data_IF_465081380825
#
_entry.id   IF_465081380825
#
_cell.length_a   1.000
_cell.length_b   1.000
_cell.length_c   1.000
_cell.angle_alpha   90.00
_cell.angle_beta   90.00
_cell.angle_gamma   90.00
#
_symmetry.space_group_name_H-M   'P 1'
#
loop_
_entity.id
_entity.type
_entity.pdbx_description
1 polymer ?
#
# COMPACT_ATOMS: atom_id res chain seq x y z
N UNK A 1 64.82 -19.47 42.39
CA UNK A 1 65.09 -18.76 40.94
C UNK A 1 64.82 -19.89 39.88
N UNK A 2 63.89 -19.28 38.53
CA UNK A 2 62.93 -19.94 37.38
C UNK A 2 62.04 -20.53 37.59
N UNK A 3 61.15 -19.41 37.43
CA UNK A 3 59.34 -19.99 36.64
C UNK A 3 59.42 -20.02 35.56
N UNK A 4 59.31 -21.52 35.07
CA UNK A 4 58.97 -21.32 33.50
C UNK A 4 58.08 -20.91 33.37
N UNK A 5 58.03 -20.32 32.18
CA UNK A 5 57.37 -19.47 31.22
C UNK A 5 56.50 -20.53 30.28
N UNK A 6 55.55 -20.61 30.78
CA UNK A 6 54.29 -21.45 29.91
C UNK A 6 54.25 -20.33 28.77
N UNK A 7 55.23 -20.81 27.20
CA UNK A 7 54.55 -20.00 26.22
C UNK A 7 52.75 -20.51 25.91
N UNK A 8 52.33 -19.00 25.54
CA UNK A 8 50.72 -18.84 25.43
C UNK A 8 50.25 -19.61 24.15
N UNK A 9 49.75 -20.45 24.34
CA UNK A 9 49.39 -21.34 23.47
C UNK A 9 48.30 -20.45 22.64
N UNK A 10 48.48 -19.75 21.36
CA UNK A 10 47.61 -19.26 20.59
C UNK A 10 46.28 -20.34 20.30
N UNK A 11 45.59 -20.13 20.82
CA UNK A 11 44.11 -21.46 20.12
C UNK A 11 43.82 -20.93 18.94
N UNK A 12 43.28 -21.93 17.36
CA UNK A 12 42.84 -20.92 16.23
C UNK A 12 41.48 -20.74 16.51
N UNK A 13 41.38 -19.33 16.44
CA UNK A 13 40.03 -18.92 16.63
C UNK A 13 38.77 -19.92 15.28
N UNK A 14 38.16 -20.21 15.96
CA UNK A 14 37.13 -21.09 14.80
C UNK A 14 37.27 -20.71 13.76
N UNK A 15 37.11 -21.26 12.45
CA UNK A 15 36.91 -20.81 11.41
C UNK A 15 35.52 -20.52 11.30
N UNK A 16 34.94 -19.20 10.90
CA UNK A 16 33.78 -18.50 10.94
C UNK A 16 33.26 -19.51 9.47
N UNK A 17 32.35 -20.12 9.67
CA UNK A 17 31.74 -20.56 8.93
C UNK A 17 30.62 -19.98 7.84
N UNK A 18 31.31 -19.55 6.31
CA UNK A 18 30.98 -19.12 5.82
C UNK A 18 29.75 -19.33 5.36
N UNK A 19 28.83 -18.37 5.60
CA UNK A 19 27.52 -17.80 5.68
C UNK A 19 27.44 -17.76 4.04
N UNK A 20 27.21 -19.17 3.37
CA UNK A 20 26.63 -19.24 1.90
C UNK A 20 25.60 -18.32 1.77
N UNK A 21 26.20 -16.49 1.34
CA UNK A 21 24.74 -16.19 0.51
C UNK A 21 23.74 -17.27 -0.53
N UNK A 22 22.63 -17.54 0.07
CA UNK A 22 21.88 -18.15 -0.91
C UNK A 22 21.34 -17.61 -2.06
N UNK A 23 22.11 -17.99 -3.03
CA UNK A 23 21.60 -17.44 -3.93
C UNK A 23 20.15 -17.99 -4.83
N UNK A 24 19.19 -18.62 -4.12
CA UNK A 24 18.11 -18.68 -4.55
C UNK A 24 17.41 -17.65 -4.54
N UNK A 25 16.72 -17.01 -6.01
CA UNK A 25 16.04 -16.01 -5.66
C UNK A 25 14.55 -15.71 -4.94
N UNK A 26 14.50 -14.93 -4.25
CA UNK A 26 13.72 -15.13 -3.39
C UNK A 26 12.54 -15.54 -3.63
N UNK A 27 11.55 -16.47 -3.23
CA UNK A 27 10.17 -16.79 -3.58
C UNK A 27 9.00 -15.92 -3.03
N UNK A 28 9.76 -14.73 -2.42
CA UNK A 28 8.59 -13.48 -2.54
C UNK A 28 8.77 -12.66 -3.46
N UNK A 29 9.13 -12.70 -5.20
CA UNK A 29 9.24 -12.00 -5.87
C UNK A 29 8.26 -12.39 -7.11
N UNK A 30 6.74 -12.31 -6.65
CA UNK A 30 5.71 -12.33 -7.25
C UNK A 30 5.96 -11.10 -8.22
N UNK A 31 6.34 -11.25 -9.48
CA UNK A 31 5.99 -9.80 -10.13
C UNK A 31 5.30 -9.55 -10.28
N UNK A 32 5.02 -8.48 -10.12
CA UNK A 32 3.34 -7.65 -10.92
C UNK A 32 3.23 -8.26 -12.19
N UNK A 33 1.94 -8.62 -12.69
CA UNK A 33 1.73 -8.79 -14.13
C UNK A 33 1.87 -7.55 -15.07
N UNK A 34 2.78 -7.74 -16.09
CA UNK A 34 3.32 -6.40 -16.95
C UNK A 34 1.62 -5.61 -17.07
N UNK A 35 1.97 -4.28 -17.60
CA UNK A 35 0.77 -3.72 -18.19
C UNK A 35 0.57 -4.38 -19.46
N UNK A 36 -0.72 -4.03 -19.68
CA UNK A 36 -0.86 -4.45 -21.05
C UNK A 36 -0.52 -3.48 -22.50
N UNK A 37 0.09 -4.09 -23.49
CA UNK A 37 0.18 -3.32 -24.63
C UNK A 37 -0.50 -2.30 -25.21
N UNK A 38 -0.79 -1.80 -25.52
CA UNK A 38 -1.35 -0.34 -26.22
C UNK A 38 -2.06 -1.48 -27.29
N UNK A 39 -3.41 -0.72 -27.55
CA UNK A 39 -3.66 -1.91 -28.51
C UNK A 39 -3.48 -0.93 -29.70
N UNK A 40 -3.96 -1.65 -30.93
CA UNK A 40 -3.61 -1.16 -32.49
C UNK A 40 -4.48 -0.19 -32.77
N UNK A 41 -3.83 1.26 -33.24
CA UNK A 41 -5.12 2.32 -33.85
C UNK A 41 -6.11 1.86 -34.53
N UNK A 42 -6.29 0.68 -35.30
CA UNK A 42 -7.49 0.45 -36.08
C UNK A 42 -8.63 -0.53 -35.41
N UNK A 43 -8.37 -0.63 -34.39
CA UNK A 43 -9.71 -1.16 -33.37
C UNK A 43 -10.24 -0.38 -32.34
N UNK A 44 -10.07 0.91 -32.82
CA UNK A 44 -10.68 2.25 -31.81
C UNK A 44 -10.57 3.64 -32.73
N UNK A 45 -11.77 4.14 -32.57
CA UNK A 45 -12.37 5.75 -33.32
C UNK A 45 -12.06 6.38 -32.00
N UNK A 46 -11.09 7.16 -32.21
CA UNK A 46 -10.97 8.73 -31.48
C UNK A 46 -11.89 10.14 -31.62
N UNK A 47 -12.57 10.65 -30.48
CA UNK A 47 -13.37 12.16 -31.23
C UNK A 47 -12.90 12.88 -29.66
N UNK A 48 -12.57 14.03 -30.23
CA UNK A 48 -11.72 15.15 -29.35
C UNK A 48 -13.66 16.01 -28.66
N UNK A 49 -14.05 15.92 -27.75
CA UNK A 49 -14.82 16.93 -27.00
C UNK A 49 -14.80 18.13 -26.31
N UNK A 50 -15.35 19.00 -26.05
CA UNK A 50 -15.00 19.85 -25.08
C UNK A 50 -15.40 19.20 -23.74
N UNK A 51 -14.97 19.89 -22.94
CA UNK A 51 -14.30 19.31 -21.42
C UNK A 51 -16.27 19.46 -20.90
N UNK A 52 -17.16 18.65 -19.62
CA UNK A 52 -17.67 19.47 -18.85
C UNK A 52 -17.70 19.52 -17.74
N UNK A 53 -18.45 20.44 -17.11
CA UNK A 53 -17.90 20.77 -15.36
C UNK A 53 -18.31 22.21 -15.34
N UNK A 54 -18.01 22.28 -14.08
CA UNK A 54 -17.85 23.62 -13.27
C UNK A 54 -16.80 23.54 -13.84
N UNK A 55 -16.03 24.56 -14.39
CA UNK A 55 -14.79 24.78 -15.24
C UNK A 55 -14.61 26.17 -15.27
N UNK A 56 -13.48 27.35 -15.44
CA UNK A 56 -13.82 28.00 -16.08
C UNK A 56 -14.26 27.98 -17.49
N UNK A 57 -13.10 29.41 -18.55
CA UNK A 57 -13.89 29.32 -19.56
C UNK A 57 -12.63 28.86 -20.31
N UNK A 58 -11.92 28.68 -20.08
CA UNK A 58 -11.37 27.44 -20.85
C UNK A 58 -11.32 25.89 -20.96
N UNK A 59 -11.83 25.65 -19.87
CA UNK A 59 -12.55 23.72 -20.08
C UNK A 59 -13.86 23.56 -20.99
N UNK A 60 -14.75 24.99 -21.11
CA UNK A 60 -15.63 24.59 -22.05
C UNK A 60 -15.29 24.99 -23.29
N UNK A 61 -14.26 26.39 -23.86
CA UNK A 61 -13.88 26.62 -25.15
C UNK A 61 -12.45 25.34 -25.68
N UNK A 62 -12.17 24.16 -24.89
CA UNK A 62 -11.07 23.97 -25.90
C UNK A 62 -11.21 22.36 -25.22
N UNK A 63 -11.02 21.39 -27.07
CA UNK A 63 -11.77 20.19 -27.10
C UNK A 63 -10.44 19.18 -26.59
N UNK A 64 -10.22 19.70 -25.48
CA UNK A 64 -9.50 18.62 -24.50
C UNK A 64 -9.78 17.56 -24.08
N UNK A 65 -10.98 17.19 -24.02
CA UNK A 65 -11.27 15.63 -23.74
C UNK A 65 -11.46 14.87 -25.00
N UNK A 66 -10.94 13.57 -24.32
CA UNK A 66 -10.73 12.44 -25.78
C UNK A 66 -12.34 11.07 -25.39
N UNK A 67 -13.12 10.99 -26.54
CA UNK A 67 -13.75 9.86 -26.45
C UNK A 67 -13.22 8.95 -27.28
N UNK A 68 -12.97 7.81 -26.41
CA UNK A 68 -12.57 6.23 -27.17
C UNK A 68 -13.66 5.66 -27.20
N UNK A 69 -13.85 5.02 -29.15
CA UNK A 69 -14.83 3.41 -29.02
C UNK A 69 -14.03 2.56 -29.14
N UNK A 70 -13.90 1.30 -28.31
CA UNK A 70 -13.72 0.14 -29.08
C UNK A 70 -14.48 -0.39 -29.96
N UNK A 71 -14.30 -0.50 -31.23
CA UNK A 71 -15.16 -1.33 -32.29
C UNK A 71 -15.62 -2.53 -31.83
N UNK A 72 -15.12 -4.11 -31.60
CA UNK A 72 -15.32 -5.12 -31.52
C UNK A 72 -16.20 -4.97 -30.55
N UNK A 73 -15.47 -4.62 -29.11
CA UNK A 73 -16.53 -4.54 -27.91
C UNK A 73 -17.81 -3.65 -27.80
N UNK A 74 -17.52 -2.59 -28.13
CA UNK A 74 -18.48 -1.44 -27.91
C UNK A 74 -17.99 -0.69 -26.88
N UNK A 75 -17.15 -0.72 -26.67
CA UNK A 75 -16.78 -0.20 -25.03
C UNK A 75 -16.70 1.42 -25.64
N UNK A 76 -17.54 2.33 -24.27
CA UNK A 76 -17.24 3.67 -25.14
C UNK A 76 -16.42 4.15 -23.86
N UNK A 77 -15.33 4.94 -24.04
CA UNK A 77 -14.39 5.64 -22.35
C UNK A 77 -14.42 6.98 -22.66
N UNK A 78 -15.02 8.15 -21.81
CA UNK A 78 -14.60 9.63 -22.45
C UNK A 78 -13.38 10.17 -20.47
N UNK A 79 -12.70 10.29 -21.11
CA UNK A 79 -11.31 11.15 -20.38
C UNK A 79 -11.03 12.34 -20.21
N UNK A 80 -10.90 12.80 -19.02
CA UNK A 80 -10.73 14.49 -18.84
C UNK A 80 -10.04 14.26 -17.60
N UNK A 81 -8.50 13.87 -17.65
CA UNK A 81 -8.04 13.93 -16.91
C UNK A 81 -6.76 14.88 -16.31
N UNK A 82 -6.49 16.06 -17.66
CA UNK A 82 -5.62 16.80 -17.72
C UNK A 82 -6.12 17.57 -18.78
N UNK A 83 -5.27 19.13 -18.61
CA UNK A 83 -5.80 20.22 -19.92
C UNK A 83 -5.23 19.99 -20.74
N UNK A 84 -4.38 18.71 -20.93
CA UNK A 84 -3.52 18.57 -22.30
C UNK A 84 -3.98 17.46 -22.98
N UNK A 85 -4.53 17.77 -24.26
CA UNK A 85 -4.91 16.77 -25.31
C UNK A 85 -4.14 15.60 -25.34
N UNK A 86 -2.67 15.29 -25.67
CA UNK A 86 -1.95 14.62 -25.71
C UNK A 86 -1.77 13.82 -24.68
N UNK A 87 -1.65 13.99 -23.14
CA UNK A 87 -1.82 13.83 -22.17
C UNK A 87 -2.87 12.56 -22.04
N UNK A 88 -4.09 13.27 -22.01
CA UNK A 88 -5.63 12.27 -22.28
C UNK A 88 -5.88 11.56 -23.55
N UNK A 89 -4.69 11.74 -24.45
CA UNK A 89 -4.89 10.64 -25.32
C UNK A 89 -4.09 9.66 -25.00
N UNK A 90 -2.52 9.96 -24.02
CA UNK A 90 -2.00 8.34 -23.75
C UNK A 90 -3.05 7.86 -22.59
N UNK A 91 -3.38 8.91 -21.68
CA UNK A 91 -3.90 8.07 -20.54
C UNK A 91 -5.06 7.12 -20.89
N UNK A 92 -6.37 7.71 -22.28
CA UNK A 92 -7.37 6.67 -22.52
C UNK A 92 -6.93 5.78 -23.05
N UNK A 93 -5.58 5.44 -23.62
CA UNK A 93 -5.40 4.42 -25.07
C UNK A 93 -4.73 3.29 -23.41
N UNK A 94 -4.20 3.98 -22.71
CA UNK A 94 -3.90 3.05 -21.19
C UNK A 94 -5.45 2.71 -20.61
N UNK A 95 -6.30 3.43 -20.57
CA UNK A 95 -7.37 2.75 -19.72
C UNK A 95 -8.53 2.01 -20.65
N UNK A 96 -8.32 2.24 -21.81
CA UNK A 96 -9.03 1.00 -22.62
C UNK A 96 -8.23 -0.12 -22.92
N UNK A 97 -7.01 -0.17 -22.96
CA UNK A 97 -6.30 -1.21 -22.86
C UNK A 97 -6.48 -2.45 -21.52
N UNK A 98 -6.49 -1.38 -20.58
CA UNK A 98 -6.78 -2.25 -19.11
C UNK A 98 -8.68 -2.70 -19.15
N UNK A 99 -9.63 -2.18 -19.73
CA UNK A 99 -10.73 -2.58 -19.91
C UNK A 99 -10.97 -3.62 -20.72
N UNK A 100 -10.21 -3.60 -21.81
CA UNK A 100 -10.20 -4.46 -22.48
C UNK A 100 -9.51 -5.79 -21.99
N UNK A 101 -8.54 -5.73 -21.29
CA UNK A 101 -7.89 -6.55 -20.79
C UNK A 101 -8.61 -7.32 -19.50
N UNK A 102 -9.70 -6.81 -18.64
CA UNK A 102 -10.44 -6.61 -17.74
C UNK A 102 -11.43 -7.91 -18.63
N UNK A 103 -11.95 -7.09 -19.50
CA UNK A 103 -13.30 -8.21 -19.94
C UNK A 103 -12.38 -9.73 -20.23
N UNK A 104 -11.39 -9.91 -21.47
CA UNK A 104 -11.11 -11.13 -21.77
C UNK A 104 -10.35 -11.70 -20.71
N UNK A 105 -9.56 -11.64 -19.94
CA UNK A 105 -9.04 -12.06 -18.62
C UNK A 105 -9.64 -11.88 -17.09
N UNK A 106 -10.53 -11.76 -16.68
CA UNK A 106 -11.52 -11.15 -15.80
C UNK A 106 -10.55 -11.06 -14.48
N UNK A 107 -10.92 -11.90 -13.76
CA UNK A 107 -9.78 -11.98 -12.43
C UNK A 107 -8.37 -12.02 -12.38
N UNK A 108 -8.11 -12.61 -13.53
CA UNK A 108 -6.49 -12.91 -13.99
C UNK A 108 -6.07 -11.11 -14.87
N UNK A 109 -6.86 -10.34 -15.12
CA UNK A 109 -6.26 -9.09 -15.52
C UNK A 109 -5.36 -8.34 -14.63
N UNK A 110 -4.37 -7.61 -14.52
CA UNK A 110 -3.82 -6.97 -14.23
C UNK A 110 -4.26 -5.68 -13.50
N UNK A 111 -5.60 -5.06 -13.52
CA UNK A 111 -6.62 -4.59 -12.82
C UNK A 111 -6.92 -5.00 -11.31
N UNK A 112 -7.02 -6.28 -11.97
CA UNK A 112 -7.83 -7.19 -10.89
C UNK A 112 -6.94 -7.43 -9.34
N UNK A 113 -5.47 -7.93 -10.44
CA UNK A 113 -4.31 -8.42 -9.69
C UNK A 113 -4.21 -7.25 -8.59
N UNK A 114 -3.52 -5.98 -8.93
CA UNK A 114 -3.54 -4.69 -8.75
C UNK A 114 -4.37 -4.57 -7.25
N UNK A 115 -5.55 -4.35 -7.47
CA UNK A 115 -6.48 -3.92 -7.16
C UNK A 115 -7.01 -5.08 -5.78
N UNK A 116 -6.70 -5.85 -5.89
CA UNK A 116 -6.30 -7.13 -4.59
C UNK A 116 -5.30 -7.06 -3.72
N UNK A 117 -3.93 -6.92 -4.53
CA UNK A 117 -3.02 -6.41 -3.82
C UNK A 117 -2.86 -5.21 -2.71
N UNK A 118 -3.74 -4.10 -3.37
CA UNK A 118 -3.74 -2.77 -2.67
C UNK A 118 -4.83 -2.88 -1.85
N UNK A 119 -6.21 -3.90 -1.65
CA UNK A 119 -6.79 -3.64 -1.05
C UNK A 119 -6.46 -4.92 0.46
N UNK A 120 -5.53 -5.78 0.16
CA UNK A 120 -4.99 -6.35 1.07
C UNK A 120 -4.14 -5.41 1.92
N UNK A 121 -3.48 -4.88 1.73
CA UNK A 121 -2.40 -3.53 1.87
C UNK A 121 -3.08 -3.10 2.83
N UNK A 122 -4.07 -2.83 2.10
CA UNK A 122 -5.34 -1.29 3.32
C UNK A 122 -5.69 -2.16 4.02
N UNK A 123 -6.42 -3.32 3.93
CA UNK A 123 -6.61 -3.96 5.26
C UNK A 123 -5.80 -4.47 6.35
N UNK A 124 -4.85 -4.70 6.00
CA UNK A 124 -3.45 -4.96 7.13
C UNK A 124 -3.11 -3.96 7.69
N UNK A 125 -2.70 -2.62 7.23
CA UNK A 125 -2.82 -1.49 7.53
C UNK A 125 -3.86 -0.71 8.83
N UNK A 126 -5.19 -1.28 7.93
CA UNK A 126 -6.38 -1.04 9.15
C UNK A 126 -6.50 -1.62 10.50
N UNK A 127 -6.12 -3.03 9.82
CA UNK A 127 -5.81 -4.18 11.08
C UNK A 127 -5.07 -3.70 12.16
N UNK A 128 -3.76 -3.10 11.83
CA UNK A 128 -2.38 -2.89 12.86
C UNK A 128 -2.53 -1.81 13.44
N UNK A 129 -2.66 -0.99 12.42
CA UNK A 129 -3.88 0.39 12.98
C UNK A 129 -4.67 0.23 14.45
N UNK A 130 -6.04 -0.37 14.34
CA UNK A 130 -6.67 -0.32 15.06
C UNK A 130 -6.24 -1.13 16.22
N UNK A 131 -5.57 -2.34 16.37
CA UNK A 131 -4.83 -3.29 17.36
C UNK A 131 -3.93 -2.29 18.21
N UNK A 132 -3.09 -1.25 17.46
CA UNK A 132 -2.12 -0.50 18.31
C UNK A 132 -3.01 0.45 18.85
N UNK A 133 -4.01 1.15 18.45
CA UNK A 133 -4.80 1.60 19.08
C UNK A 133 -5.75 1.68 20.34
N UNK A 134 -6.25 0.40 20.04
CA UNK A 134 -6.81 -0.70 21.02
C UNK A 134 -6.24 -0.88 22.18
N UNK A 135 -5.10 -1.49 21.65
CA UNK A 135 -3.79 -1.53 23.40
C UNK A 135 -3.64 -0.65 23.80
N UNK A 136 -3.72 1.28 23.08
CA UNK A 136 -3.08 2.04 24.29
C UNK A 136 -4.26 2.58 24.98
N UNK A 137 -5.50 2.36 24.23
CA UNK A 137 -6.82 2.78 24.82
C UNK A 137 -6.89 1.80 26.06
N UNK A 138 -6.53 0.02 26.10
CA UNK A 138 -7.04 -0.77 26.89
C UNK A 138 -6.07 -0.44 28.32
N UNK A 139 -4.47 0.36 27.78
CA UNK A 139 -3.38 0.40 29.12
C UNK A 139 -4.00 1.83 29.26
N UNK A 140 -4.40 2.61 28.84
CA UNK A 140 -5.16 4.01 29.71
C UNK A 140 -5.96 3.63 30.49
N UNK A 141 -6.93 2.39 29.83
CA UNK A 141 -8.05 2.23 31.34
C UNK A 141 -7.38 1.72 31.86
N UNK A 142 -6.56 0.87 31.88
CA UNK A 142 -5.77 -0.03 33.06
C UNK A 142 -5.13 1.46 33.94
N UNK A 143 -4.56 1.92 33.58
CA UNK A 143 -3.70 3.49 34.40
C UNK A 143 -5.06 4.14 34.96
N UNK A 144 -5.89 4.33 34.58
CA UNK A 144 -7.06 4.97 35.01
C UNK A 144 -7.42 4.31 35.97
N UNK A 145 -7.82 2.95 36.00
CA UNK A 145 -8.35 2.06 37.06
C UNK A 145 -7.03 1.94 38.25
N UNK A 146 -5.79 1.54 38.01
CA UNK A 146 -5.18 1.48 38.88
C UNK A 146 -4.82 3.03 39.82
N UNK A 147 -4.77 3.88 39.33
CA UNK A 147 -5.20 5.31 39.54
C UNK A 147 -6.22 5.72 40.74
N UNK A 148 -7.01 5.01 40.21
CA UNK A 148 -8.62 5.20 41.24
C UNK A 148 -8.48 4.26 42.28
N UNK A 149 -8.26 2.89 42.49
CA UNK A 149 -7.61 2.11 43.40
C UNK A 149 -6.59 2.48 44.06
N UNK A 150 -5.58 3.05 44.02
CA UNK A 150 -4.79 4.05 44.82
C UNK A 150 -5.41 5.00 45.55
N UNK A 151 -6.40 5.74 45.00
CA UNK A 151 -7.16 6.86 45.84
C UNK A 151 -8.12 6.08 46.59
N UNK A 152 -8.90 5.23 46.54
CA UNK A 152 -9.51 4.11 47.26
C UNK A 152 -8.54 3.98 48.67
N UNK A 153 -7.71 3.62 48.61
CA UNK A 153 -6.96 2.98 49.51
C UNK A 153 -6.47 3.94 50.59
N UNK A 154 -6.00 4.96 49.79
CA UNK A 154 -5.70 6.48 50.94
C UNK A 154 -7.30 6.64 51.82
N UNK A 155 -8.45 6.60 51.34
CA UNK A 155 -9.58 7.88 51.67
C UNK A 155 -9.72 6.08 52.79
N UNK A 156 -9.68 5.10 53.07
CA UNK A 156 -9.72 3.78 53.77
C UNK A 156 -8.52 3.95 55.36
N UNK A 157 -7.46 4.65 55.22
CA UNK A 157 -6.30 4.37 55.72
C UNK A 157 -6.61 5.79 56.85
N UNK A 158 -7.42 6.92 56.43
CA UNK A 158 -7.34 8.43 57.47
C UNK A 158 -8.93 8.66 58.00
N UNK A 159 -9.68 6.90 58.52
CA UNK A 159 -10.73 7.02 59.06
C UNK A 159 -10.40 5.98 60.61
N UNK A 160 -9.19 5.64 60.75
CA UNK A 160 -8.74 4.99 62.19
C UNK A 160 -7.92 6.05 63.28
N UNK A 161 -8.00 6.87 63.23
CA UNK A 161 -7.27 7.78 64.54
C UNK A 161 -7.72 9.00 64.89
N UNK A 162 -9.41 8.83 65.39
CA UNK A 162 -10.09 9.65 66.09
C UNK A 162 -10.68 8.97 67.18
N UNK A 163 -10.51 8.62 68.46
CA UNK A 163 -10.59 7.87 69.50
C UNK A 163 -9.65 7.88 70.52
N UNK A 164 -9.51 8.89 71.77
CA UNK A 164 -9.11 8.82 72.84
C UNK A 164 -8.98 10.17 73.25
#
# INVERSE_FOLDING_TARGET
MLRALTPYAWAPRATAAARLISTAAPQWAKAMPRRPAPLPEEEFTEAFLCGSGPGGQKINKTSSAVQLKHLPTGIVLKVQATRSRSQNRKIAREMLAERVELLEKGAQSRVAIVGNVKAKRKSSASKKSKRKYKALDDAKAAAIEASKAAEAGDAAGKDSQGGS
#
